data_IF_118658556844
#
_entry.id   IF_118658556844
#
_cell.length_a   1.000
_cell.length_b   1.000
_cell.length_c   1.000
_cell.angle_alpha   90.00
_cell.angle_beta   90.00
_cell.angle_gamma   90.00
#
_symmetry.space_group_name_H-M   'P 1'
#
loop_
_entity.id
_entity.type
_entity.pdbx_description
1 polymer ?
#
# COMPACT_ATOMS: atom_id res chain seq x y z
N UNK A 1 -33.87 20.88 -5.00
CA UNK A 1 -33.98 20.99 -3.50
C UNK A 1 -31.90 21.12 -3.52
N UNK A 2 -30.97 20.47 -3.80
CA UNK A 2 -29.37 20.60 -3.08
C UNK A 2 -28.82 21.56 -2.97
N UNK A 3 -29.60 22.81 -3.10
CA UNK A 3 -28.92 24.05 -2.93
C UNK A 3 -29.40 25.08 -1.83
N UNK A 4 -29.66 24.05 -0.69
CA UNK A 4 -30.15 24.48 1.06
C UNK A 4 -29.48 23.78 1.61
N UNK A 5 -28.51 22.61 1.59
CA UNK A 5 -28.19 21.90 2.37
C UNK A 5 -26.23 22.88 2.80
N UNK A 6 -26.26 23.43 1.26
CA UNK A 6 -24.95 24.23 1.39
C UNK A 6 -24.80 26.03 2.00
N UNK A 7 -25.74 26.27 2.63
CA UNK A 7 -25.86 27.51 3.49
C UNK A 7 -25.88 27.17 4.78
N UNK A 8 -26.18 25.75 5.38
CA UNK A 8 -25.54 25.44 6.98
C UNK A 8 -24.18 25.36 7.31
N UNK A 9 -23.47 25.40 6.21
CA UNK A 9 -21.68 25.31 6.63
C UNK A 9 -21.01 26.63 6.22
N UNK A 10 -22.04 27.68 6.35
CA UNK A 10 -21.54 29.15 5.70
C UNK A 10 -20.89 30.18 6.99
N UNK A 11 -21.03 28.93 8.26
CA UNK A 11 -20.73 29.90 9.49
C UNK A 11 -19.73 29.08 11.01
N UNK A 12 -18.72 29.81 11.38
CA UNK A 12 -17.88 29.51 10.47
C UNK A 12 -16.72 27.72 10.90
N UNK A 13 -16.11 27.41 9.62
CA UNK A 13 -14.86 26.80 9.87
C UNK A 13 -14.50 26.04 11.09
N UNK A 14 -14.35 27.38 11.97
CA UNK A 14 -13.06 27.81 12.98
C UNK A 14 -13.64 28.81 13.95
N UNK A 15 -14.18 28.49 14.91
CA UNK A 15 -14.84 29.57 16.27
C UNK A 15 -14.26 30.63 16.38
N UNK A 16 -12.58 30.70 16.11
CA UNK A 16 -11.96 31.25 16.95
C UNK A 16 -10.91 31.92 15.24
N UNK A 17 -10.50 33.46 15.37
CA UNK A 17 -9.55 33.71 14.62
C UNK A 17 -7.89 33.31 14.74
N UNK A 18 -7.97 32.33 15.32
CA UNK A 18 -6.62 31.70 15.72
C UNK A 18 -6.18 31.00 14.77
N UNK A 19 -5.37 31.19 13.82
CA UNK A 19 -4.28 30.69 13.24
C UNK A 19 -3.83 29.49 13.57
N UNK A 20 -3.27 29.00 14.84
CA UNK A 20 -2.99 28.08 15.29
C UNK A 20 -3.90 27.24 15.57
N UNK A 21 -4.81 27.37 15.85
CA UNK A 21 -6.10 26.72 15.94
C UNK A 21 -6.41 26.15 14.48
N UNK A 22 -6.75 27.09 13.78
CA UNK A 22 -6.79 26.85 12.34
C UNK A 22 -6.21 25.49 11.71
N UNK A 23 -4.62 25.72 11.98
CA UNK A 23 -3.85 24.39 11.60
C UNK A 23 -4.48 23.40 12.36
N UNK A 24 -4.57 23.41 13.59
CA UNK A 24 -4.76 21.81 14.64
C UNK A 24 -6.32 21.64 13.93
N UNK A 25 -7.00 22.80 13.53
CA UNK A 25 -8.46 21.99 13.49
C UNK A 25 -8.35 21.14 11.91
N UNK A 26 -8.12 21.98 11.16
CA UNK A 26 -7.90 22.17 9.68
C UNK A 26 -7.17 20.53 9.21
N UNK A 27 -5.87 20.18 9.99
CA UNK A 27 -5.21 19.05 9.96
C UNK A 27 -5.23 17.75 9.33
N UNK A 28 -6.73 17.21 9.96
CA UNK A 28 -7.36 16.09 9.15
C UNK A 28 -7.71 15.84 8.15
N UNK A 29 -8.38 17.05 7.69
CA UNK A 29 -9.59 17.89 6.49
C UNK A 29 -8.29 17.82 5.63
N UNK A 30 -7.17 18.34 5.66
CA UNK A 30 -5.82 18.27 4.81
C UNK A 30 -5.12 17.10 4.52
N UNK A 31 -5.01 16.15 5.28
CA UNK A 31 -4.14 15.07 5.09
C UNK A 31 -4.75 14.33 4.23
N UNK A 32 -4.97 13.89 3.04
CA UNK A 32 -5.44 12.31 2.35
C UNK A 32 -5.27 11.27 3.01
N UNK A 33 -6.54 10.20 3.20
CA UNK A 33 -5.86 8.74 3.11
C UNK A 33 -7.06 7.90 2.20
N UNK A 34 -6.71 7.12 1.44
CA UNK A 34 -7.14 5.67 1.01
C UNK A 34 -7.86 5.26 2.15
N UNK A 35 -9.12 4.46 1.70
CA UNK A 35 -9.45 3.38 2.81
C UNK A 35 -10.47 2.06 1.97
N UNK A 36 -9.60 1.13 2.76
CA UNK A 36 -10.18 -0.36 2.27
C UNK A 36 -10.76 -1.45 3.27
N UNK A 37 -12.30 -1.41 3.51
CA UNK A 37 -13.09 -2.15 4.60
C UNK A 37 -13.51 -3.20 4.09
N UNK A 38 -13.33 -4.25 5.03
CA UNK A 38 -14.07 -5.77 4.88
C UNK A 38 -14.89 -6.36 6.16
N UNK A 39 -16.16 -6.56 5.85
CA UNK A 39 -17.20 -6.83 6.54
C UNK A 39 -17.38 -8.36 5.93
N UNK A 40 -17.18 -9.64 7.15
CA UNK A 40 -17.69 -10.54 6.88
C UNK A 40 -18.44 -11.11 8.03
N UNK A 41 -19.68 -11.60 7.51
CA UNK A 41 -21.19 -11.97 8.47
C UNK A 41 -20.95 -13.64 7.83
N UNK A 42 -20.52 -14.02 9.49
CA UNK A 42 -20.08 -15.54 9.34
C UNK A 42 -21.75 -16.32 8.76
N UNK A 43 -23.08 -16.15 9.58
CA UNK A 43 -23.95 -16.81 9.10
C UNK A 43 -24.52 -16.84 7.73
N UNK A 44 -24.62 -15.68 7.28
CA UNK A 44 -24.80 -15.62 5.20
C UNK A 44 -23.65 -16.21 4.86
N UNK A 45 -22.20 -15.78 5.02
CA UNK A 45 -21.12 -16.06 4.68
C UNK A 45 -20.81 -15.19 3.71
N UNK A 46 -21.69 -14.41 3.81
CA UNK A 46 -21.10 -12.77 2.50
C UNK A 46 -20.16 -12.02 3.02
N UNK A 47 -19.20 -11.61 2.42
CA UNK A 47 -17.95 -10.75 2.40
C UNK A 47 -18.24 -9.20 1.17
N UNK A 48 -18.82 -8.41 2.48
CA UNK A 48 -18.70 -6.76 1.52
C UNK A 48 -17.66 -5.90 1.38
N UNK A 49 -17.09 -6.15 0.36
CA UNK A 49 -15.57 -4.87 0.55
C UNK A 49 -16.22 -3.84 0.60
N UNK A 50 -15.22 -2.69 0.86
CA UNK A 50 -15.93 -1.18 0.26
C UNK A 50 -14.25 -0.53 -0.05
N UNK A 51 -14.12 0.18 -0.62
CA UNK A 51 -12.84 0.79 -1.65
C UNK A 51 -13.25 2.18 -1.49
N UNK A 52 -12.43 3.47 -0.76
CA UNK A 52 -11.91 4.78 -1.35
C UNK A 52 -10.46 4.63 -1.31
N UNK A 53 -10.47 4.51 -2.56
CA UNK A 53 -9.22 4.77 -2.99
C UNK A 53 -8.09 3.84 -4.11
N UNK A 54 -7.18 3.83 -4.01
CA UNK A 54 -6.71 2.67 -5.27
C UNK A 54 -5.74 1.49 -4.42
N UNK A 55 -6.15 1.51 -2.98
CA UNK A 55 -5.53 -0.03 -2.76
C UNK A 55 -6.08 -1.25 -2.98
N UNK A 56 -6.19 -2.33 -2.77
CA UNK A 56 -7.00 -3.34 -3.50
C UNK A 56 -7.04 -4.99 -2.87
N UNK A 57 -8.92 -5.05 -2.59
CA UNK A 57 -8.61 -6.44 -2.40
C UNK A 57 -8.89 -7.58 -3.42
N UNK A 58 -8.16 -9.01 -3.44
CA UNK A 58 -8.24 -10.02 -4.14
C UNK A 58 -8.32 -11.39 -3.17
N UNK A 59 -9.95 -12.08 -3.69
CA UNK A 59 -9.48 -12.82 -3.04
C UNK A 59 -9.18 -14.19 -4.01
N UNK A 60 -8.75 -15.18 -3.40
CA UNK A 60 -7.66 -16.23 -3.43
C UNK A 60 -9.34 -17.30 -3.33
N UNK A 61 -9.76 -18.37 -4.60
CA UNK A 61 -10.96 -18.99 -4.36
C UNK A 61 -10.43 -20.29 -4.49
N UNK A 62 -10.36 -21.17 -3.50
CA UNK A 62 -9.91 -22.62 -3.15
C UNK A 62 -10.97 -23.12 -4.44
N UNK A 63 -10.03 -24.00 -5.88
CA UNK A 63 -10.65 -24.85 -6.61
C UNK A 63 -9.76 -26.14 -6.68
N UNK A 64 -10.65 -27.34 -6.50
CA UNK A 64 -10.03 -28.50 -6.70
C UNK A 64 -9.61 -28.60 -8.40
N UNK A 65 -8.29 -29.12 -8.37
CA UNK A 65 -7.51 -29.21 -9.87
C UNK A 65 -8.45 -30.75 -10.13
N UNK A 66 -8.72 -30.90 -11.31
CA UNK A 66 -8.92 -32.18 -12.29
C UNK A 66 -7.95 -33.11 -12.20
N UNK A 67 -6.13 -32.27 -11.99
CA UNK A 67 -5.06 -33.27 -12.04
C UNK A 67 -4.49 -34.03 -10.71
N UNK A 68 -4.84 -35.17 -10.45
CA UNK A 68 -4.65 -35.70 -9.35
C UNK A 68 -2.72 -35.46 -8.82
N UNK A 69 -2.32 -35.29 -7.74
CA UNK A 69 -1.19 -35.47 -7.80
C UNK A 69 -0.49 -37.15 -8.09
N UNK A 70 0.42 -37.22 -9.13
CA UNK A 70 0.99 -38.47 -9.13
C UNK A 70 1.45 -39.57 -8.55
N UNK A 71 2.33 -39.27 -6.99
CA UNK A 71 2.73 -39.76 -6.73
C UNK A 71 2.04 -40.04 -5.42
N UNK A 72 0.97 -39.61 -4.93
CA UNK A 72 0.08 -39.52 -3.48
C UNK A 72 -1.55 -39.98 -3.88
N UNK A 73 -1.90 -39.73 -5.28
CA UNK A 73 -2.93 -40.31 -5.42
C UNK A 73 -4.03 -39.21 -5.48
N UNK A 74 -3.85 -38.03 -4.58
CA UNK A 74 -4.28 -36.93 -3.64
C UNK A 74 -5.25 -35.93 -4.70
N UNK A 75 -5.59 -35.39 -4.51
CA UNK A 75 -6.56 -33.95 -5.41
C UNK A 75 -5.52 -33.28 -4.64
N UNK A 76 -5.09 -32.33 -6.16
CA UNK A 76 -4.73 -30.90 -5.96
C UNK A 76 -5.33 -29.91 -5.59
N UNK A 77 -4.90 -28.89 -5.39
CA UNK A 77 -5.91 -27.28 -4.92
C UNK A 77 -5.13 -26.28 -6.00
N UNK A 78 -6.04 -25.41 -6.56
CA UNK A 78 -6.13 -24.43 -7.15
C UNK A 78 -6.20 -23.07 -6.57
N UNK A 79 -6.02 -21.83 -7.19
CA UNK A 79 -6.81 -21.02 -6.55
C UNK A 79 -7.15 -19.85 -7.90
N UNK A 80 -8.31 -19.83 -7.97
CA UNK A 80 -8.90 -18.36 -8.64
C UNK A 80 -8.63 -17.04 -8.17
N UNK A 81 -8.11 -16.25 -8.58
CA UNK A 81 -8.00 -15.07 -8.57
C UNK A 81 -9.75 -14.56 -8.76
N UNK A 82 -9.74 -13.83 -7.64
CA UNK A 82 -11.54 -12.84 -7.86
C UNK A 82 -10.93 -11.53 -7.42
N UNK A 83 -10.76 -10.85 -8.07
CA UNK A 83 -10.61 -9.22 -7.63
C UNK A 83 -11.66 -8.82 -7.42
N UNK A 84 -11.80 -8.48 -5.76
CA UNK A 84 -12.72 -7.79 -5.09
C UNK A 84 -13.21 -6.06 -5.52
N UNK A 85 -12.54 -5.27 -5.81
CA UNK A 85 -12.70 -3.86 -5.74
C UNK A 85 -11.62 -3.12 -6.82
N UNK A 86 -12.14 -2.33 -7.52
CA UNK A 86 -11.75 -1.92 -8.86
C UNK A 86 -10.53 -0.43 -8.36
N UNK A 87 -10.07 -0.28 -8.63
CA UNK A 87 -8.64 1.03 -7.69
C UNK A 87 -9.24 1.85 -8.26
N UNK A 88 -9.78 3.07 -7.28
CA UNK A 88 -9.63 4.17 -7.69
C UNK A 88 -8.80 5.81 -8.28
N UNK A 89 -8.21 5.22 -9.59
CA UNK A 89 -7.29 6.01 -9.88
C UNK A 89 -7.48 6.75 -10.98
N UNK A 90 -6.32 7.24 -11.47
CA UNK A 90 -6.43 7.88 -13.28
C UNK A 90 -6.12 6.63 -14.26
N UNK A 91 -5.51 5.31 -14.06
CA UNK A 91 -6.14 4.57 -14.87
C UNK A 91 -7.44 4.00 -15.20
N UNK A 92 -8.16 3.73 -14.15
CA UNK A 92 -10.01 3.31 -14.36
C UNK A 92 -10.24 4.16 -15.15
N UNK A 93 -10.69 3.49 -16.10
CA UNK A 93 -11.70 4.51 -17.30
C UNK A 93 -13.12 4.49 -16.61
N UNK A 94 -13.63 3.88 -15.68
CA UNK A 94 -14.57 4.48 -15.07
C UNK A 94 -14.80 5.51 -14.10
N UNK A 95 -13.43 5.54 -13.62
CA UNK A 95 -13.32 7.32 -12.76
C UNK A 95 -13.08 7.68 -13.75
N UNK A 96 -12.47 8.17 -15.05
CA UNK A 96 -12.18 9.07 -15.77
C UNK A 96 -13.30 9.55 -16.69
N UNK A 97 -14.21 8.18 -16.59
CA UNK A 97 -15.57 9.15 -17.42
C UNK A 97 -16.51 9.68 -16.46
N UNK A 98 -16.50 9.03 -15.27
CA UNK A 98 -16.96 9.93 -13.68
C UNK A 98 -16.48 11.59 -13.48
N UNK A 99 -15.37 11.57 -13.74
CA UNK A 99 -14.49 12.73 -13.54
C UNK A 99 -14.71 14.27 -14.71
N UNK A 100 -14.91 12.89 -15.87
CA UNK A 100 -15.30 14.35 -17.15
C UNK A 100 -16.45 14.32 -17.28
N UNK A 101 -17.16 14.03 -16.66
CA UNK A 101 -18.95 14.00 -16.41
C UNK A 101 -19.18 14.84 -15.66
N UNK A 102 -18.40 14.94 -14.43
CA UNK A 102 -18.81 15.50 -13.34
C UNK A 102 -17.80 17.42 -13.31
N UNK A 103 -16.90 17.38 -14.05
CA UNK A 103 -16.43 18.30 -14.83
C UNK A 103 -15.91 18.91 -16.28
N UNK A 104 -16.99 18.86 -16.84
CA UNK A 104 -17.34 19.16 -18.43
C UNK A 104 -16.64 20.33 -19.24
N UNK A 105 -15.38 19.91 -19.83
CA UNK A 105 -14.38 21.43 -20.19
C UNK A 105 -13.29 21.51 -19.19
N UNK A 106 -12.89 20.16 -18.48
CA UNK A 106 -11.85 20.45 -17.57
C UNK A 106 -10.94 19.28 -17.81
N UNK A 107 -9.50 19.52 -17.59
CA UNK A 107 -8.57 18.30 -17.77
C UNK A 107 -8.63 17.99 -16.89
N UNK A 108 -9.12 17.19 -16.07
CA UNK A 108 -9.02 16.68 -14.46
C UNK A 108 -7.93 15.35 -14.10
N UNK A 109 -8.10 14.76 -15.23
CA UNK A 109 -6.70 13.39 -15.39
C UNK A 109 -6.22 14.19 -16.33
N UNK A 110 -4.71 13.58 -15.72
CA UNK A 110 -3.29 13.71 -16.41
C UNK A 110 -2.42 12.42 -16.68
N UNK A 111 -1.92 12.26 -17.82
CA UNK A 111 -1.22 10.90 -16.99
C UNK A 111 -1.27 9.98 -16.11
N UNK A 112 -2.40 9.58 -15.70
CA UNK A 112 -2.77 8.10 -15.08
C UNK A 112 -3.18 9.35 -13.46
N UNK A 113 -2.81 10.57 -13.21
CA UNK A 113 -3.18 11.20 -11.72
C UNK A 113 -4.31 12.35 -12.12
N UNK A 114 -4.59 12.12 -11.05
CA UNK A 114 -5.97 13.03 -10.68
C UNK A 114 -5.90 14.41 -9.88
N UNK A 115 -6.13 15.40 -10.83
CA UNK A 115 -5.46 16.93 -10.40
C UNK A 115 -4.23 16.81 -10.02
N UNK A 116 -2.99 16.11 -10.25
CA UNK A 116 -1.99 15.53 -9.58
C UNK A 116 -1.38 14.66 -8.32
N UNK A 117 -2.62 13.89 -8.09
CA UNK A 117 -3.48 13.01 -7.09
C UNK A 117 -2.31 11.31 -7.76
N UNK A 118 -2.62 10.14 -7.15
CA UNK A 118 -3.03 8.90 -7.93
C UNK A 118 -4.03 8.34 -7.59
N UNK A 119 -4.50 8.99 -6.60
CA UNK A 119 -6.05 8.67 -6.32
C UNK A 119 -7.22 9.27 -7.00
N UNK A 120 -8.21 8.93 -7.23
CA UNK A 120 -9.55 9.37 -7.56
C UNK A 120 -10.76 9.55 -6.27
N UNK A 121 -10.40 9.03 -5.46
CA UNK A 121 -11.16 9.14 -3.89
C UNK A 121 -10.74 8.32 -3.39
N UNK A 122 -10.30 9.41 -2.02
CA UNK A 122 -9.79 9.99 -0.51
C UNK A 122 -10.64 10.53 0.41
N UNK A 123 -10.57 10.11 1.71
CA UNK A 123 -10.74 10.60 2.62
C UNK A 123 -10.12 11.56 3.10
N UNK A 124 -10.67 13.05 3.69
CA UNK A 124 -9.34 14.02 3.63
C UNK A 124 -9.09 14.98 2.46
N UNK A 125 -8.01 15.39 1.72
CA UNK A 125 -7.80 15.74 0.68
C UNK A 125 -8.38 17.30 0.82
N UNK A 126 -9.12 17.96 1.40
CA UNK A 126 -10.46 18.70 1.22
C UNK A 126 -9.92 19.99 0.47
N UNK A 127 -8.96 20.72 0.07
CA UNK A 127 -8.44 21.26 -1.04
C UNK A 127 -9.40 20.96 -2.40
N UNK A 128 -9.36 19.84 -2.33
CA UNK A 128 -9.73 19.29 -3.94
C UNK A 128 -11.37 18.76 -3.95
N UNK A 129 -12.15 19.21 -2.44
CA UNK A 129 -13.82 19.18 -2.50
C UNK A 129 -14.25 20.61 -1.89
N UNK A 130 -13.61 21.18 -1.14
CA UNK A 130 -14.02 22.92 -0.47
C UNK A 130 -14.19 23.66 -1.98
N UNK A 131 -15.08 24.65 -1.95
CA UNK A 131 -15.18 25.61 -2.82
C UNK A 131 -14.12 26.36 -2.78
N UNK A 132 -14.04 27.07 -4.18
CA UNK A 132 -13.01 28.40 -4.22
C UNK A 132 -12.85 29.65 -3.01
N UNK A 133 -14.95 29.77 -2.67
CA UNK A 133 -14.81 30.88 -2.18
C UNK A 133 -14.44 30.28 -0.38
N UNK A 134 -13.99 29.04 0.18
CA UNK A 134 -13.66 28.39 1.16
C UNK A 134 -12.39 28.25 1.45
N UNK A 135 -11.73 27.81 -0.04
CA UNK A 135 -10.03 27.75 0.14
C UNK A 135 -9.53 29.22 -0.04
N UNK A 136 -9.60 30.33 -0.52
CA UNK A 136 -9.71 31.82 -0.79
C UNK A 136 -9.49 32.33 0.74
N UNK A 137 -10.67 32.06 1.45
CA UNK A 137 -10.75 32.77 2.66
C UNK A 137 -9.60 31.93 3.95
N UNK A 138 -9.71 30.90 3.68
CA UNK A 138 -8.08 29.92 4.23
C UNK A 138 -6.83 30.45 3.96
N UNK A 139 -6.56 30.79 2.89
CA UNK A 139 -5.33 30.87 2.36
C UNK A 139 -5.33 32.74 2.84
N UNK A 140 -6.47 33.58 3.12
CA UNK A 140 -6.07 34.55 3.05
C UNK A 140 -5.99 35.00 4.50
N UNK A 141 -6.74 33.77 5.70
CA UNK A 141 -7.14 33.94 6.76
C UNK A 141 -6.03 32.95 8.19
N UNK A 142 -6.00 32.08 7.51
CA UNK A 142 -5.61 30.92 8.05
C UNK A 142 -4.30 30.07 7.62
N UNK A 143 -3.59 30.35 7.03
CA UNK A 143 -2.33 29.83 6.14
C UNK A 143 -2.57 29.06 5.61
N UNK A 144 -4.02 28.78 4.77
CA UNK A 144 -3.65 28.11 3.59
C UNK A 144 -3.40 27.76 2.41
N UNK A 145 -3.28 26.87 1.39
CA UNK A 145 -2.92 27.14 0.44
C UNK A 145 -3.60 27.98 -0.76
N UNK A 146 -2.51 28.52 -1.80
CA UNK A 146 -3.19 29.20 -2.53
C UNK A 146 -4.14 28.48 -3.85
N UNK A 147 -5.65 28.86 -3.90
CA UNK A 147 -5.98 28.19 -4.91
C UNK A 147 -5.56 28.31 -6.04
N UNK A 148 -5.91 26.71 -6.28
CA UNK A 148 -4.69 26.60 -8.17
C UNK A 148 -5.66 27.33 -9.39
N UNK A 149 -4.96 27.79 -10.45
CA UNK A 149 -5.50 28.15 -11.29
C UNK A 149 -6.74 26.91 -11.66
N UNK A 150 -5.82 25.72 -12.23
CA UNK A 150 -6.52 24.72 -13.12
C UNK A 150 -7.80 24.46 -12.25
N UNK A 151 -8.33 24.93 -10.80
CA UNK A 151 -9.31 24.24 -9.96
C UNK A 151 -10.73 24.92 -10.30
N UNK A 152 -11.73 24.67 -11.01
CA UNK A 152 -12.53 25.73 -11.22
C UNK A 152 -14.28 25.27 -10.83
N UNK A 153 -14.26 23.79 -11.24
CA UNK A 153 -15.63 23.15 -10.26
C UNK A 153 -15.64 22.32 -9.03
N UNK A 154 -14.35 22.33 -8.39
CA UNK A 154 -14.68 21.19 -6.90
C UNK A 154 -15.78 21.25 -6.50
N UNK A 155 -16.63 19.60 -5.88
CA UNK A 155 -15.45 18.62 -5.79
C UNK A 155 -14.75 17.80 -6.60
N UNK A 156 -13.36 17.62 -6.84
CA UNK A 156 -12.82 16.39 -7.60
C UNK A 156 -12.38 15.54 -7.00
N UNK A 157 -12.75 15.12 -5.41
CA UNK A 157 -12.39 13.82 -5.45
C UNK A 157 -13.55 13.72 -3.84
N UNK A 158 -14.12 12.30 -3.94
CA UNK A 158 -15.42 11.91 -2.91
C UNK A 158 -14.62 11.27 -2.11
N UNK A 159 -15.15 10.90 -1.20
CA UNK A 159 -14.77 9.95 -0.17
C UNK A 159 -15.53 8.76 -0.35
N UNK A 160 -16.63 8.81 -1.32
CA UNK A 160 -17.88 7.79 -1.37
C UNK A 160 -17.25 6.55 -2.33
N UNK A 161 -17.28 5.41 -1.30
CA UNK A 161 -17.19 3.90 -1.49
C UNK A 161 -17.60 3.44 -2.45
N UNK A 162 -16.95 2.46 -3.21
CA UNK A 162 -17.83 1.28 -4.65
C UNK A 162 -17.49 0.21 -3.33
N UNK A 163 -18.78 -0.55 -3.25
CA UNK A 163 -18.94 -1.76 -2.68
C UNK A 163 -19.19 -2.89 -3.45
N UNK A 164 -18.33 -4.13 -3.04
CA UNK A 164 -18.95 -5.43 -3.68
C UNK A 164 -19.38 -6.14 -2.71
N UNK A 165 -19.77 -7.20 -3.06
CA UNK A 165 -20.66 -8.34 -2.03
C UNK A 165 -20.03 -9.56 -3.01
N UNK A 166 -19.63 -10.84 -2.00
CA UNK A 166 -19.23 -12.00 -2.58
C UNK A 166 -19.45 -12.80 -1.41
N UNK A 167 -20.22 -14.18 -1.51
CA UNK A 167 -20.50 -15.42 -0.99
C UNK A 167 -19.12 -15.77 -0.74
N UNK A 168 -18.22 -16.43 0.17
CA UNK A 168 -17.01 -16.93 0.81
C UNK A 168 -17.41 -18.28 1.04
N UNK A 169 -16.13 -19.19 0.32
CA UNK A 169 -16.36 -20.84 0.49
C UNK A 169 -15.13 -21.22 1.49
N UNK A 170 -15.10 -22.36 2.06
CA UNK A 170 -14.19 -22.97 2.77
C UNK A 170 -12.96 -22.93 2.53
N UNK A 171 -11.94 -22.63 2.59
CA UNK A 171 -10.81 -22.92 2.28
C UNK A 171 -10.44 -21.34 1.06
N UNK A 172 -11.41 -20.53 1.14
CA UNK A 172 -10.90 -19.16 0.58
C UNK A 172 -10.31 -18.53 1.06
N UNK A 173 -9.36 -17.47 0.53
CA UNK A 173 -8.70 -16.25 1.49
C UNK A 173 -8.64 -14.96 0.65
N UNK A 174 -8.45 -13.62 1.24
CA UNK A 174 -8.70 -12.60 1.06
C UNK A 174 -7.29 -11.81 1.50
N UNK A 175 -6.95 -11.29 0.28
CA UNK A 175 -5.87 -10.47 0.79
C UNK A 175 -5.90 -9.02 0.20
N UNK A 176 -5.97 -7.76 1.34
CA UNK A 176 -6.45 -6.70 1.36
C UNK A 176 -4.63 -6.04 1.37
N UNK A 177 -4.79 -4.93 0.55
CA UNK A 177 -3.12 -4.29 0.59
C UNK A 177 -3.27 -2.71 0.27
N UNK A 178 -2.20 -1.95 0.66
CA UNK A 178 -1.85 -0.84 0.03
C UNK A 178 -1.46 -0.87 -1.91
N UNK A 179 -1.60 0.00 -2.44
CA UNK A 179 -0.94 0.15 -3.76
C UNK A 179 0.58 -0.22 -3.52
N UNK A 180 1.06 -0.01 -2.82
CA UNK A 180 2.68 -0.21 -2.85
C UNK A 180 2.64 -1.48 -2.60
N UNK A 181 2.05 -2.63 -2.50
CA UNK A 181 2.14 -3.97 -3.20
C UNK A 181 1.71 -4.37 -4.76
N UNK A 182 0.46 -3.55 -4.82
CA UNK A 182 0.14 -3.66 -6.30
C UNK A 182 1.00 -3.48 -7.29
N UNK A 183 1.86 -2.61 -6.74
CA UNK A 183 2.72 -1.70 -7.77
C UNK A 183 4.19 -2.61 -8.46
N UNK A 184 3.94 -3.66 -7.26
CA UNK A 184 5.30 -4.55 -7.20
C UNK A 184 4.75 -6.31 -7.30
N UNK A 185 3.38 -6.28 -7.10
CA UNK A 185 2.86 -7.91 -7.14
C UNK A 185 1.75 -7.77 -8.51
N UNK A 186 1.58 -8.50 -9.46
CA UNK A 186 0.45 -8.69 -9.90
C UNK A 186 -1.04 -9.34 -8.61
N UNK A 187 -2.20 -9.58 -9.00
CA UNK A 187 -3.02 -9.69 -8.22
C UNK A 187 -3.05 -11.56 -8.60
N UNK A 188 -2.78 -11.97 -9.73
CA UNK A 188 -2.51 -12.86 -10.08
C UNK A 188 -1.22 -14.00 -8.89
N UNK A 189 -0.07 -13.14 -9.39
CA UNK A 189 1.29 -13.62 -8.37
C UNK A 189 1.22 -13.61 -6.92
N UNK A 190 -0.01 -12.77 -5.91
CA UNK A 190 0.04 -12.40 -4.76
C UNK A 190 -0.87 -13.52 -4.39
N UNK A 191 -2.00 -14.35 -4.74
CA UNK A 191 -3.02 -15.18 -5.14
C UNK A 191 -1.89 -16.58 -4.83
N UNK A 192 -1.43 -16.38 -6.14
CA UNK A 192 0.07 -17.22 -6.49
C UNK A 192 0.64 -17.84 -5.28
N UNK A 193 1.13 -17.31 -4.75
CA UNK A 193 2.60 -16.43 -3.17
C UNK A 193 2.04 -16.99 -2.20
N UNK A 194 0.17 -16.81 -2.02
CA UNK A 194 -0.68 -17.54 -0.81
C UNK A 194 -0.94 -18.37 -0.76
N UNK A 195 -1.08 -19.06 -2.02
CA UNK A 195 -1.32 -20.59 -2.61
C UNK A 195 0.00 -21.38 -2.25
N UNK A 196 0.87 -21.35 -2.56
CA UNK A 196 2.38 -22.03 -2.52
C UNK A 196 2.44 -21.76 -0.97
N UNK A 197 2.54 -21.02 0.08
CA UNK A 197 2.80 -20.33 1.16
C UNK A 197 1.75 -21.29 2.00
N UNK A 198 0.58 -21.64 1.90
CA UNK A 198 -0.51 -22.84 1.81
C UNK A 198 -0.01 -24.09 2.26
N UNK A 199 0.16 -24.52 0.81
CA UNK A 199 1.28 -25.85 0.97
C UNK A 199 2.11 -26.40 2.20
N UNK A 200 2.69 -25.53 2.62
CA UNK A 200 3.12 -25.90 4.15
C UNK A 200 2.48 -25.39 4.92
N UNK A 201 1.85 -24.28 4.88
CA UNK A 201 1.37 -23.18 6.31
C UNK A 201 -0.54 -23.81 6.42
N UNK A 202 -1.06 -24.63 5.61
CA UNK A 202 -2.89 -25.17 5.76
C UNK A 202 -2.70 -26.00 6.79
N UNK A 203 -2.71 -26.56 7.39
CA UNK A 203 -2.64 -27.54 8.64
C UNK A 203 -2.33 -26.43 9.70
N UNK A 204 -1.86 -25.38 9.76
CA UNK A 204 -1.69 -24.12 11.23
C UNK A 204 -2.85 -23.65 10.66
N UNK A 205 -3.07 -22.85 9.58
CA UNK A 205 -4.53 -21.83 9.35
C UNK A 205 -5.42 -22.76 9.31
N UNK A 206 -6.18 -23.96 8.45
CA UNK A 206 -7.07 -24.49 8.61
C UNK A 206 -7.80 -25.24 9.31
N UNK A 207 -7.42 -25.12 10.82
CA UNK A 207 -7.38 -26.49 11.90
C UNK A 207 -8.88 -26.73 12.04
N UNK A 208 -9.20 -27.91 12.32
CA UNK A 208 -10.37 -28.41 12.31
C UNK A 208 -11.09 -28.27 13.91
N UNK A 209 -10.11 -27.23 14.93
CA UNK A 209 -10.14 -26.62 16.24
C UNK A 209 -11.33 -26.14 16.19
N UNK A 210 -12.67 -26.08 17.01
CA UNK A 210 -13.39 -24.61 17.10
C UNK A 210 -12.54 -23.85 17.67
N UNK A 211 -12.77 -22.41 17.29
CA UNK A 211 -12.04 -21.22 17.60
C UNK A 211 -13.05 -21.14 19.20
N UNK A 212 -11.91 -21.65 20.56
CA UNK A 212 -11.99 -21.86 21.37
C UNK A 212 -14.01 -21.36 21.90
N UNK A 213 -14.22 -22.14 22.44
CA UNK A 213 -15.77 -22.02 22.88
C UNK A 213 -15.51 -20.35 24.23
N UNK A 214 -15.52 -19.16 24.12
CA UNK A 214 -15.74 -18.30 25.09
C UNK A 214 -16.73 -18.62 26.45
N UNK A 215 -16.14 -19.24 27.40
CA UNK A 215 -17.19 -20.02 28.06
C UNK A 215 -17.92 -18.11 28.65
N UNK A 216 -19.87 -18.64 28.66
CA UNK A 216 -20.89 -18.06 28.28
C UNK A 216 -20.62 -17.67 30.21
N UNK A 217 -19.65 -16.63 30.39
CA UNK A 217 -19.46 -16.38 32.14
C UNK A 217 -18.12 -15.24 31.70
N UNK A 218 -17.59 -14.33 31.92
CA UNK A 218 -15.90 -13.78 32.71
C UNK A 218 -15.31 -13.37 31.82
N UNK A 219 -15.45 -12.13 31.55
CA UNK A 219 -14.25 -11.46 31.01
C UNK A 219 -13.29 -11.40 32.43
N UNK A 220 -12.50 -12.36 31.66
CA UNK A 220 -11.10 -12.09 32.88
C UNK A 220 -10.20 -10.73 32.40
N UNK A 221 -9.96 -9.40 33.56
CA UNK A 221 -9.77 -8.91 33.32
C UNK A 221 -7.96 -8.83 33.10
N UNK A 222 -7.68 -8.29 31.57
CA UNK A 222 -6.94 -8.11 31.19
C UNK A 222 -5.96 -7.60 32.42
N UNK A 223 -4.53 -8.35 32.68
CA UNK A 223 -4.03 -7.49 33.72
C UNK A 223 -3.12 -6.76 33.66
N UNK A 224 -3.41 -5.34 34.11
CA UNK A 224 -2.94 -4.55 33.66
C UNK A 224 -1.55 -4.64 33.95
N UNK A 225 -0.77 -4.31 32.56
CA UNK A 225 0.79 -4.33 32.66
C UNK A 225 1.01 -2.89 33.27
N UNK A 226 1.42 -2.74 34.49
CA UNK A 226 1.53 -1.55 35.18
C UNK A 226 2.74 -0.84 34.00
N UNK A 227 2.55 0.39 34.01
CA UNK A 227 3.97 1.17 32.98
C UNK A 227 4.72 0.99 33.31
N UNK A 228 6.05 0.48 33.05
CA UNK A 228 7.06 1.07 33.28
C UNK A 228 7.38 1.90 33.45
N UNK A 229 8.21 2.96 34.27
CA UNK A 229 8.47 4.19 33.96
C UNK A 229 9.78 4.48 33.12
N UNK A 230 8.98 5.49 32.75
CA UNK A 230 9.37 5.65 31.25
C UNK A 230 10.30 6.89 31.63
N UNK A 231 11.76 6.33 31.50
CA UNK A 231 12.85 7.38 31.92
C UNK A 231 13.13 8.88 31.00
N UNK A 232 12.53 10.24 31.38
CA UNK A 232 12.63 11.18 30.53
C UNK A 232 13.89 11.67 29.77
N UNK A 233 13.86 11.95 28.66
CA UNK A 233 14.54 12.23 27.66
C UNK A 233 14.56 13.87 28.05
N UNK A 234 16.34 14.59 28.68
CA UNK A 234 16.59 15.59 28.97
C UNK A 234 15.77 16.81 28.35
N UNK A 235 15.49 17.45 28.57
CA UNK A 235 14.73 18.96 27.65
C UNK A 235 15.30 19.61 27.57
N UNK A 236 15.73 20.79 26.18
CA UNK A 236 16.61 21.26 25.89
C UNK A 236 15.86 22.49 25.98
N UNK A 237 16.42 23.30 26.94
CA UNK A 237 16.06 24.69 27.20
C UNK A 237 16.94 25.42 28.38
N UNK A 238 18.20 25.48 27.94
CA UNK A 238 18.61 27.28 28.45
C UNK A 238 19.74 27.98 27.65
N UNK A 239 19.54 28.80 27.43
CA UNK A 239 20.33 30.32 26.45
C UNK A 239 21.79 30.20 27.18
N UNK A 240 22.89 30.67 26.53
CA UNK A 240 23.84 30.66 27.23
C UNK A 240 24.66 31.87 27.98
N UNK A 241 24.79 31.66 29.36
CA UNK A 241 25.38 32.91 30.09
C UNK A 241 27.41 32.40 30.55
N UNK A 242 28.04 33.36 29.94
CA UNK A 242 29.03 33.49 30.23
C UNK A 242 30.31 32.98 30.75
N UNK A 243 31.55 33.28 30.94
CA UNK A 243 32.83 32.70 31.99
C UNK A 243 32.67 31.64 32.76
N UNK A 244 33.73 30.75 32.68
CA UNK A 244 35.32 31.45 32.65
C UNK A 244 36.26 30.17 32.70
N UNK A 245 37.49 30.33 31.55
CA UNK A 245 39.06 29.65 31.76
C UNK A 245 38.78 28.18 32.19
N UNK A 246 39.78 26.99 32.09
CA UNK A 246 41.40 27.73 31.43
C UNK A 246 41.58 26.33 31.03
N UNK A 247 43.18 26.53 30.42
CA UNK A 247 43.86 26.00 29.41
C UNK A 247 44.78 24.55 30.15
N UNK A 248 44.57 23.40 29.12
CA UNK A 248 45.99 22.50 28.91
C UNK A 248 45.30 21.69 27.73
N UNK A 249 46.25 21.52 26.35
CA UNK A 249 47.49 21.34 26.07
C UNK A 249 47.88 19.99 27.06
N UNK A 250 47.58 19.23 25.67
CA UNK A 250 48.91 18.16 25.11
C UNK A 250 48.39 17.40 23.94
N UNK A 251 49.33 16.98 22.87
CA UNK A 251 49.48 16.28 21.70
C UNK A 251 51.27 16.31 21.60
N UNK A 252 51.93 15.56 20.73
CA UNK A 252 51.12 14.03 20.06
C UNK A 252 51.93 12.52 20.50
N UNK A 253 51.65 11.79 19.79
CA UNK A 253 52.68 11.14 19.59
C UNK A 253 52.46 9.67 18.71
N UNK A 254 53.13 9.03 18.25
CA UNK A 254 53.88 9.13 16.31
C UNK A 254 53.92 7.61 16.36
N UNK A 255 53.96 7.17 15.20
CA UNK A 255 54.85 5.53 14.41
C UNK A 255 54.49 4.42 14.91
N UNK A 256 54.53 3.50 14.61
CA UNK A 256 55.07 2.44 12.75
C UNK A 256 54.51 2.35 12.14
N UNK A 257 54.98 1.87 11.34
CA UNK A 257 54.56 1.03 9.97
C UNK A 257 54.92 -0.46 10.45
N UNK A 258 54.46 -1.17 9.51
CA UNK A 258 54.62 -2.43 8.59
C UNK A 258 53.82 -2.71 7.19
N UNK A 259 54.63 -3.54 6.18
CA UNK A 259 53.96 -4.02 5.08
C UNK A 259 54.86 -5.06 4.63
N UNK A 260 53.97 -5.99 4.33
CA UNK A 260 53.18 -5.83 2.47
C UNK A 260 52.52 -7.18 2.13
N UNK A 261 52.25 -7.86 1.06
CA UNK A 261 51.19 -7.30 0.09
C UNK A 261 50.10 -7.97 -0.36
N UNK A 262 49.35 -6.88 -1.05
CA UNK A 262 48.59 -7.69 -2.84
C UNK A 262 47.46 -8.87 -2.06
N UNK A 263 46.55 -9.30 -3.11
CA UNK A 263 45.42 -8.74 -4.05
C UNK A 263 44.27 -8.69 -4.25
N UNK A 264 43.14 -8.16 -4.84
CA UNK A 264 42.61 -8.58 -6.30
C UNK A 264 41.72 -7.32 -6.60
N UNK A 265 41.66 -6.54 -7.55
CA UNK A 265 40.24 -6.15 -8.63
C UNK A 265 39.35 -5.64 -7.66
N UNK A 266 39.16 -3.92 -7.67
CA UNK A 266 37.73 -3.66 -7.47
C UNK A 266 37.50 -3.68 -8.98
N UNK A 267 36.08 -4.56 -8.46
CA UNK A 267 34.89 -4.75 -9.45
C UNK A 267 33.77 -3.18 -9.39
N UNK A 268 33.56 -2.23 -10.09
CA UNK A 268 32.15 -1.51 -9.62
C UNK A 268 31.10 -1.77 -10.43
N UNK A 269 29.96 -2.60 -10.19
CA UNK A 269 28.77 -3.01 -10.11
C UNK A 269 28.14 -1.63 -10.06
N UNK A 270 28.24 -0.89 -11.69
CA UNK A 270 27.01 -0.21 -11.95
C UNK A 270 25.34 -0.39 -11.92
N UNK A 271 25.12 -0.93 -11.21
CA UNK A 271 23.35 -0.89 -11.46
C UNK A 271 22.61 0.42 -12.06
N UNK A 272 22.46 -0.01 -12.67
CA UNK A 272 21.29 0.99 -13.94
C UNK A 272 20.17 1.35 -12.87
N UNK A 273 20.08 2.01 -12.19
CA UNK A 273 18.54 2.54 -11.22
C UNK A 273 17.70 3.27 -12.42
N UNK A 274 16.80 2.59 -13.15
CA UNK A 274 16.46 3.67 -14.30
C UNK A 274 15.14 4.31 -13.24
N UNK A 275 14.59 5.69 -13.09
CA UNK A 275 13.95 6.63 -12.01
C UNK A 275 12.43 5.77 -12.59
N UNK A 276 12.00 6.47 -11.64
CA UNK A 276 10.36 6.39 -11.98
C UNK A 276 9.85 7.75 -13.06
N UNK A 277 10.27 7.33 -14.09
CA UNK A 277 9.45 8.51 -14.96
C UNK A 277 10.40 8.46 -16.66
N UNK A 278 9.84 7.53 -17.12
CA UNK A 278 9.69 7.63 -19.01
C UNK A 278 9.31 5.84 -19.59
N UNK A 279 8.08 6.42 -20.30
CA UNK A 279 8.16 5.69 -21.46
C UNK A 279 6.93 6.70 -22.83
N UNK A 280 7.73 7.06 -23.53
CA UNK A 280 7.52 7.86 -24.63
C UNK A 280 6.44 7.04 -25.80
N UNK A 281 5.54 7.28 -25.98
CA UNK A 281 5.24 6.75 -27.56
C UNK A 281 6.11 5.64 -28.24
N UNK A 282 5.23 4.39 -28.86
CA UNK A 282 5.00 3.97 -30.01
C UNK A 282 3.62 3.27 -30.52
N UNK A 283 3.31 3.90 -31.36
CA UNK A 283 1.91 3.62 -32.48
C UNK A 283 1.69 2.46 -32.50
N UNK A 284 0.51 1.82 -32.43
CA UNK A 284 -0.12 0.78 -33.54
C UNK A 284 -1.72 1.00 -32.45
N UNK A 285 -2.72 1.30 -33.58
CA UNK A 285 -4.38 0.55 -33.37
C UNK A 285 -4.39 -1.09 -33.53
N UNK A 286 -4.96 -1.51 -32.88
CA UNK A 286 -6.41 -1.41 -34.33
C UNK A 286 -7.77 -1.14 -33.30
N UNK A 287 -8.61 -0.74 -34.42
CA UNK A 287 -10.13 -0.56 -33.93
C UNK A 287 -11.18 -1.27 -33.30
N UNK A 288 -12.22 -0.54 -33.07
CA UNK A 288 -13.14 -1.01 -31.83
C UNK A 288 -13.60 -2.08 -31.89
N UNK A 289 -14.02 -2.83 -30.94
CA UNK A 289 -15.43 -3.64 -30.52
C UNK A 289 -15.67 -3.70 -28.95
N UNK A 290 -17.07 -2.77 -28.98
CA UNK A 290 -17.71 -2.79 -26.98
C UNK A 290 -17.66 -4.20 -26.49
N UNK A 291 -16.89 -4.30 -25.88
CA UNK A 291 -17.25 -5.55 -24.22
C UNK A 291 -17.08 -5.41 -23.15
N UNK A 292 -17.99 -4.79 -22.51
CA UNK A 292 -17.96 -4.57 -21.13
C UNK A 292 -16.84 -6.54 -20.41
N UNK A 293 -15.98 -6.08 -20.27
CA UNK A 293 -14.95 -6.80 -19.43
C UNK A 293 -15.08 -7.39 -17.82
N UNK A 294 -16.15 -7.91 -17.56
CA UNK A 294 -16.07 -8.96 -16.85
C UNK A 294 -15.07 -9.88 -16.91
N UNK A 295 -13.68 -10.04 -17.04
CA UNK A 295 -12.44 -10.58 -16.63
C UNK A 295 -13.13 -12.31 -15.85
N UNK A 296 -13.25 -13.08 -17.07
CA UNK A 296 -13.40 -14.67 -15.95
C UNK A 296 -12.61 -14.99 -15.27
N UNK A 297 -12.91 -15.58 -13.80
CA UNK A 297 -11.49 -15.59 -12.91
C UNK A 297 -10.37 -16.54 -13.66
N UNK A 298 -9.11 -16.01 -13.77
CA UNK A 298 -8.84 -17.13 -14.25
C UNK A 298 -7.98 -17.53 -13.28
N UNK A 299 -7.57 -19.41 -13.56
CA UNK A 299 -7.34 -20.38 -13.30
C UNK A 299 -6.07 -20.47 -13.05
N UNK A 300 -5.35 -20.81 -12.12
CA UNK A 300 -3.82 -20.69 -12.43
C UNK A 300 -3.56 -22.12 -12.00
N UNK A 301 -2.75 -23.15 -12.85
CA UNK A 301 -1.95 -24.11 -12.42
C UNK A 301 -0.80 -23.62 -11.97
N UNK A 302 0.09 -24.77 -10.86
CA UNK A 302 1.13 -24.27 -10.22
C UNK A 302 2.69 -24.20 -11.31
N UNK A 303 2.31 -24.46 -12.24
CA UNK A 303 3.13 -24.18 -13.50
C UNK A 303 3.16 -23.01 -14.25
N UNK A 304 1.74 -22.43 -14.38
CA UNK A 304 1.62 -21.10 -15.17
C UNK A 304 1.40 -20.06 -14.01
N UNK A 305 1.88 -19.93 -12.78
CA UNK A 305 2.29 -18.99 -11.58
C UNK A 305 3.55 -18.41 -12.48
N UNK A 306 3.59 -17.05 -12.66
CA UNK A 306 4.62 -16.48 -13.03
C UNK A 306 6.33 -16.69 -12.44
N UNK A 307 6.04 -17.80 -11.98
CA UNK A 307 7.04 -18.14 -10.49
C UNK A 307 8.34 -18.11 -11.63
N UNK A 308 9.06 -18.42 -12.56
CA UNK A 308 9.93 -18.58 -12.81
C UNK A 308 10.70 -18.13 -14.24
N UNK A 309 10.61 -16.27 -13.51
CA UNK A 309 11.87 -15.93 -14.43
C UNK A 309 13.34 -16.02 -13.86
N UNK A 310 14.13 -16.68 -14.38
CA UNK A 310 15.08 -17.12 -13.96
C UNK A 310 15.89 -15.67 -13.61
N UNK A 311 17.27 -15.81 -12.74
CA UNK A 311 18.00 -14.59 -12.68
C UNK A 311 18.96 -14.85 -13.41
N UNK A 312 18.59 -14.13 -14.77
CA UNK A 312 20.18 -13.94 -15.65
C UNK A 312 21.36 -13.67 -14.98
N UNK A 313 22.26 -14.23 -14.19
CA UNK A 313 23.57 -14.03 -13.96
C UNK A 313 24.29 -14.29 -14.76
N UNK A 314 24.67 -13.70 -15.67
CA UNK A 314 26.48 -14.10 -16.44
C UNK A 314 26.94 -15.40 -17.27
N UNK A 315 25.97 -15.63 -17.24
CA UNK A 315 25.77 -16.83 -17.99
C UNK A 315 25.53 -17.72 -17.56
N UNK A 316 25.54 -18.35 -16.26
CA UNK A 316 25.04 -19.27 -14.97
C UNK A 316 23.35 -19.23 -14.92
N UNK A 317 22.53 -19.99 -15.13
CA UNK A 317 21.48 -20.18 -15.00
C UNK A 317 21.16 -20.50 -13.43
N UNK A 318 20.99 -19.30 -12.21
CA UNK A 318 20.63 -18.90 -11.48
C UNK A 318 19.00 -19.71 -11.25
N UNK A 319 19.10 -21.08 -10.81
CA UNK A 319 18.03 -22.27 -10.33
C UNK A 319 17.63 -22.08 -8.86
N UNK A 320 17.69 -20.64 -8.33
CA UNK A 320 17.27 -20.25 -7.18
C UNK A 320 15.79 -19.68 -7.85
N UNK A 321 14.63 -20.04 -7.10
CA UNK A 321 13.14 -19.99 -7.52
C UNK A 321 13.35 -18.47 -7.02
N UNK A 322 12.67 -17.91 -7.67
CA UNK A 322 12.79 -15.99 -7.62
C UNK A 322 11.57 -15.44 -6.38
N UNK A 323 10.62 -16.68 -6.27
CA UNK A 323 9.62 -16.61 -5.06
C UNK A 323 9.90 -17.53 -3.77
N UNK A 324 10.71 -17.19 -2.49
CA UNK A 324 11.07 -18.22 -1.58
C UNK A 324 9.32 -18.00 -0.79
N UNK A 325 9.40 -19.12 -0.43
CA UNK A 325 8.43 -19.44 0.71
C UNK A 325 9.42 -19.67 1.69
N UNK A 326 9.54 -18.91 2.81
CA UNK A 326 10.64 -19.16 4.16
C UNK A 326 10.17 -18.06 5.33
N UNK A 327 8.69 -17.44 5.34
CA UNK A 327 8.12 -16.81 6.18
C UNK A 327 6.74 -17.13 6.80
N UNK A 328 6.81 -17.00 8.37
CA UNK A 328 5.80 -17.81 8.96
C UNK A 328 4.35 -17.36 9.06
N UNK A 329 4.49 -15.87 8.36
CA UNK A 329 3.05 -15.19 8.11
C UNK A 329 3.10 -15.25 6.34
N UNK A 330 1.38 -14.93 5.86
CA UNK A 330 1.70 -15.16 4.32
C UNK A 330 1.43 -13.73 4.21
N UNK A 331 1.56 -12.16 5.27
CA UNK A 331 1.22 -11.17 5.25
C UNK A 331 3.47 -10.91 4.79
N UNK A 332 3.79 -11.45 5.48
CA UNK A 332 5.22 -11.51 5.34
C UNK A 332 5.79 -11.52 4.05
N UNK A 333 5.59 -12.71 3.67
CA UNK A 333 5.72 -13.54 2.60
C UNK A 333 5.41 -12.65 1.22
N UNK A 334 4.15 -12.24 1.69
CA UNK A 334 4.10 -11.50 0.19
C UNK A 334 4.65 -10.10 0.41
N UNK A 335 5.09 -9.64 1.60
CA UNK A 335 6.20 -8.08 1.40
C UNK A 335 7.42 -8.45 1.10
N UNK A 336 7.76 -10.07 1.63
CA UNK A 336 9.19 -10.33 0.72
C UNK A 336 9.87 -10.18 -0.79
N UNK A 337 8.68 -11.12 -1.28
CA UNK A 337 8.10 -10.62 -2.59
C UNK A 337 8.21 -9.54 -3.49
N UNK A 338 7.24 -8.70 -2.89
CA UNK A 338 7.34 -7.49 -3.17
C UNK A 338 8.87 -6.84 -3.23
N UNK A 339 9.31 -7.33 -2.34
CA UNK A 339 10.56 -6.23 -1.81
C UNK A 339 11.90 -6.98 -2.50
N UNK A 340 11.78 -8.14 -3.65
CA UNK A 340 13.03 -8.87 -4.30
C UNK A 340 12.96 -10.46 -3.94
N UNK A 341 12.34 -10.73 -3.31
CA UNK A 341 11.94 -12.24 -3.04
C UNK A 341 12.79 -13.27 -2.64
N UNK A 342 13.61 -13.72 -3.60
CA UNK A 342 15.00 -14.81 -3.53
C UNK A 342 16.05 -13.73 -3.57
N UNK A 343 16.20 -12.50 -4.30
CA UNK A 343 17.51 -11.55 -4.44
C UNK A 343 17.13 -11.14 -2.71
N UNK A 344 18.56 -11.30 -1.85
CA UNK A 344 18.42 -11.41 -0.60
C UNK A 344 18.84 -9.69 -0.46
N UNK A 345 20.19 -9.61 -1.05
CA UNK A 345 21.28 -8.78 -1.34
C UNK A 345 20.11 -7.52 -1.36
N UNK A 346 19.23 -7.53 -2.72
CA UNK A 346 18.10 -6.82 -3.04
C UNK A 346 17.17 -6.67 -1.97
N UNK A 347 16.47 -7.57 -1.38
CA UNK A 347 15.59 -7.23 -0.16
C UNK A 347 16.37 -6.47 0.88
N UNK A 348 17.68 -7.06 1.11
CA UNK A 348 18.37 -6.12 2.43
C UNK A 348 18.79 -4.39 1.70
N UNK A 349 19.13 -4.22 0.93
CA UNK A 349 19.19 -3.17 0.30
C UNK A 349 17.93 -2.16 0.20
N UNK A 350 16.51 -2.67 -0.06
CA UNK A 350 15.85 -1.84 -0.27
C UNK A 350 15.05 -1.76 1.02
N UNK A 351 14.95 -2.86 1.97
CA UNK A 351 14.54 -2.73 3.74
C UNK A 351 15.14 -1.69 4.57
N UNK A 352 16.90 -1.64 4.12
CA UNK A 352 17.78 -1.03 4.93
C UNK A 352 17.76 0.32 4.66
N UNK A 353 16.94 1.15 3.11
CA UNK A 353 17.03 2.43 2.74
C UNK A 353 16.69 3.14 3.89
N UNK A 354 16.67 4.51 4.22
CA UNK A 354 16.03 5.19 5.31
C UNK A 354 15.18 6.55 4.43
N UNK A 355 14.36 6.94 5.12
CA UNK A 355 13.94 8.72 4.70
C UNK A 355 15.02 9.63 4.51
N UNK A 356 15.12 10.42 3.66
CA UNK A 356 13.74 10.25 2.41
C UNK A 356 14.18 9.88 1.25
N UNK A 357 15.74 9.08 1.24
CA UNK A 357 15.50 7.95 0.02
C UNK A 357 14.82 6.89 -0.42
N UNK A 358 14.46 6.01 1.01
CA UNK A 358 13.33 5.29 0.85
C UNK A 358 11.81 5.20 -0.23
N UNK A 359 11.69 6.38 -0.06
CA UNK A 359 10.56 6.65 -1.11
C UNK A 359 10.56 6.68 -2.66
N UNK A 360 11.70 6.89 -3.56
CA UNK A 360 12.15 6.63 -4.84
C UNK A 360 12.58 5.41 -5.04
N UNK A 361 11.97 4.09 -4.08
CA UNK A 361 12.56 2.99 -4.12
C UNK A 361 11.09 1.95 -3.91
N UNK A 362 10.78 1.90 -3.10
CA UNK A 362 9.48 1.65 -2.83
C UNK A 362 8.51 2.11 -2.01
N UNK A 363 6.96 2.46 -1.80
CA UNK A 363 6.12 3.22 -1.17
C UNK A 363 5.86 2.43 -0.07
N UNK A 364 4.63 2.89 0.90
CA UNK A 364 4.57 2.34 2.48
C UNK A 364 3.68 1.13 2.43
N UNK A 365 4.03 -0.20 2.20
CA UNK A 365 3.78 -1.75 2.27
C UNK A 365 2.85 -1.88 3.39
N UNK A 366 1.00 -1.78 2.91
CA UNK A 366 0.53 -2.41 4.28
C UNK A 366 -0.60 -3.57 3.19
N UNK A 367 -0.48 -4.89 4.48
CA UNK A 367 -1.07 -5.93 3.76
C UNK A 367 -1.91 -6.48 5.07
N UNK A 368 -3.02 -7.17 4.63
CA UNK A 368 -3.60 -8.13 5.40
C UNK A 368 -4.10 -9.58 4.59
N UNK A 369 -4.24 -10.71 5.23
CA UNK A 369 -4.34 -12.02 4.92
C UNK A 369 -5.42 -12.33 5.36
N UNK A 370 -6.53 -12.53 5.24
CA UNK A 370 -7.66 -13.33 5.49
C UNK A 370 -8.15 -14.59 5.37
N UNK A 371 -8.22 -15.64 5.93
CA UNK A 371 -8.57 -16.99 5.55
C UNK A 371 -9.74 -17.38 6.31
N UNK A 372 -10.76 -18.74 5.35
CA UNK A 372 -11.90 -18.61 5.53
C UNK A 372 -12.67 -20.22 6.07
#
# INVERSE_FOLDING_TARGET
HRRRHDRRLRRPLLPSNSKTNAVRSLRYAHTGSCALLSIYESDTKLLRVALTGDSRAVLGRKVRSEAKDGATGAYTYTYQVHVLSSDQNGHNAKEVERLEREHPGEKVVENGRVMGWGMARAFGDAAYKWSVDVQRELHERYLGDRVRENMKTPPYLTAEPEITTTRIRKGDFLIMASDGLWDCLTSDEAVGLVGLWLQTNASAVYTNVPMRDFPPGGLRPIGVLSPSPVSPYPSASQSPQSQSQSQSQSQPDSQSESQFPETTTTGTLTATIIPKDTKDTTTSQPTSSHQSHHQEPKTYSRAQLPLSKKLQNNGTDDTTPMYPCKDFSAAAHLARNALGGADKDLTEALISLVPPRARRYRDDIAIAVTFF
#
